data_IF_563906778399
#
_entry.id   IF_563906778399
#
_cell.length_a   1.000
_cell.length_b   1.000
_cell.length_c   1.000
_cell.angle_alpha   90.00
_cell.angle_beta   90.00
_cell.angle_gamma   90.00
#
_symmetry.space_group_name_H-M   'P 1'
#
loop_
_entity.id
_entity.type
_entity.pdbx_description
1 polymer ?
#
# COMPACT_ATOMS: atom_id res chain seq x y z
N UNK A 1 14.39 -12.44 23.06
CA UNK A 1 13.95 -11.98 21.87
C UNK A 1 14.73 -12.04 20.74
N UNK A 2 13.69 -13.15 19.53
CA UNK A 2 14.59 -12.79 18.64
C UNK A 2 15.68 -11.61 17.69
N UNK A 3 16.70 -12.28 16.99
CA UNK A 3 17.57 -10.81 16.58
C UNK A 3 17.07 -10.06 15.54
N UNK A 4 16.68 -8.73 15.58
CA UNK A 4 16.13 -8.22 14.41
C UNK A 4 16.98 -8.22 13.03
N UNK A 5 15.92 -8.54 12.30
CA UNK A 5 16.80 -8.87 10.95
C UNK A 5 17.28 -7.52 10.17
N UNK A 6 18.09 -8.17 8.86
CA UNK A 6 18.93 -7.32 8.26
C UNK A 6 17.96 -6.34 6.96
N UNK A 7 17.69 -5.39 6.86
CA UNK A 7 16.91 -4.85 5.87
C UNK A 7 17.50 -3.94 5.04
N UNK A 8 17.61 -4.46 3.76
CA UNK A 8 18.09 -3.16 2.47
C UNK A 8 17.08 -2.67 2.49
N UNK A 9 17.08 -1.54 1.55
CA UNK A 9 16.59 -0.89 1.06
C UNK A 9 16.80 -0.67 -0.32
N UNK A 10 15.89 -0.75 -1.50
CA UNK A 10 16.33 -0.33 -3.09
C UNK A 10 15.43 0.60 -3.15
N UNK A 11 15.57 2.10 -3.38
CA UNK A 11 14.98 3.01 -3.90
C UNK A 11 14.67 4.14 -3.05
N UNK A 12 15.42 5.11 -3.12
CA UNK A 12 15.61 6.28 -1.88
C UNK A 12 14.62 7.22 -2.26
N UNK A 13 13.40 7.37 -2.41
CA UNK A 13 12.38 8.75 -3.03
C UNK A 13 11.63 8.43 -1.38
N UNK A 14 10.32 9.09 -1.98
CA UNK A 14 9.42 9.50 -0.19
C UNK A 14 8.88 7.82 0.48
N UNK A 15 8.74 6.90 -0.58
CA UNK A 15 8.25 5.80 0.18
C UNK A 15 9.90 5.18 1.36
N UNK A 16 11.13 4.87 0.29
CA UNK A 16 12.19 4.27 0.80
C UNK A 16 12.77 5.20 1.82
N UNK A 17 12.59 6.98 1.99
CA UNK A 17 12.85 7.42 3.22
C UNK A 17 11.85 7.31 4.55
N UNK A 18 10.69 7.35 4.05
CA UNK A 18 9.81 7.06 5.39
C UNK A 18 9.71 5.50 5.71
N UNK A 19 9.78 4.62 5.23
CA UNK A 19 10.25 3.11 5.65
C UNK A 19 11.18 3.13 6.63
N UNK A 20 12.24 3.88 6.36
CA UNK A 20 13.65 3.99 7.03
C UNK A 20 13.86 4.39 8.28
N UNK A 21 13.05 5.25 8.21
CA UNK A 21 12.71 6.23 9.08
C UNK A 21 11.75 6.11 10.21
N UNK A 22 11.03 4.94 9.90
CA UNK A 22 9.68 3.94 11.05
C UNK A 22 10.90 3.31 11.37
N UNK A 23 11.82 2.74 10.52
CA UNK A 23 12.80 1.10 11.08
C UNK A 23 13.45 1.65 12.17
N UNK A 24 14.27 2.83 12.11
CA UNK A 24 14.97 3.63 12.74
C UNK A 24 13.83 4.05 14.41
N UNK A 25 13.13 4.78 14.01
CA UNK A 25 12.29 5.52 14.99
C UNK A 25 11.48 4.44 15.68
N UNK A 26 11.25 3.61 15.33
CA UNK A 26 10.00 2.65 15.96
C UNK A 26 9.84 1.31 15.63
N UNK A 27 10.95 0.42 15.03
CA UNK A 27 10.92 -0.88 14.45
C UNK A 27 12.56 -1.80 14.85
N UNK A 28 13.42 -0.96 15.49
CA UNK A 28 14.81 -1.29 16.08
C UNK A 28 14.72 -2.68 16.65
N UNK A 29 13.51 -2.97 17.50
CA UNK A 29 13.49 -4.71 17.80
C UNK A 29 12.74 -5.73 17.03
N UNK A 30 12.40 -5.54 15.66
CA UNK A 30 11.79 -6.13 14.63
C UNK A 30 13.05 -6.04 13.51
N UNK A 31 13.29 -5.17 12.89
CA UNK A 31 14.08 -4.81 11.74
C UNK A 31 15.62 -3.73 11.92
N UNK A 32 17.06 -4.41 11.28
CA UNK A 32 17.68 -3.37 11.29
C UNK A 32 18.15 -2.84 9.91
N UNK A 33 18.36 -1.46 9.85
CA UNK A 33 18.76 -1.05 8.12
C UNK A 33 20.22 -1.27 8.33
N UNK A 34 20.62 -2.11 6.83
CA UNK A 34 22.07 -2.19 6.88
C UNK A 34 22.26 -1.60 5.85
N UNK A 35 21.39 -1.17 4.85
CA UNK A 35 22.00 -0.56 3.29
C UNK A 35 20.88 -0.01 2.50
N UNK A 36 22.09 0.98 1.69
CA UNK A 36 20.38 1.38 0.83
C UNK A 36 20.87 1.47 -0.67
N UNK A 37 20.59 1.66 -1.24
CA UNK A 37 21.02 1.64 -2.92
C UNK A 37 20.00 2.76 -3.55
N UNK A 38 20.19 3.79 -4.80
CA UNK A 38 19.35 4.70 -5.66
C UNK A 38 20.57 5.02 -6.28
N UNK A 39 20.11 4.90 -8.06
CA UNK A 39 20.59 5.32 -9.15
C UNK A 39 20.88 7.12 -9.03
N UNK A 40 20.09 7.45 -8.13
CA UNK A 40 19.53 9.00 -8.27
C UNK A 40 21.07 9.61 -7.22
N UNK A 41 22.07 10.57 -7.94
CA UNK A 41 23.12 11.04 -7.15
C UNK A 41 22.65 11.53 -5.93
N UNK A 42 21.52 12.41 -5.99
CA UNK A 42 20.70 13.19 -5.16
C UNK A 42 20.30 12.18 -3.50
N UNK A 43 20.29 10.70 -3.61
CA UNK A 43 19.97 10.16 -3.03
C UNK A 43 21.01 9.50 -1.97
N UNK A 44 21.93 10.37 -2.12
CA UNK A 44 23.07 10.06 -1.02
C UNK A 44 23.01 10.87 0.23
N UNK A 45 23.05 12.36 -0.32
CA UNK A 45 22.83 13.29 0.49
C UNK A 45 21.52 13.53 1.66
N UNK A 46 20.55 12.55 0.53
CA UNK A 46 18.69 12.90 1.15
C UNK A 46 19.42 11.83 2.67
N UNK A 47 19.91 10.84 2.26
CA UNK A 47 20.24 9.32 2.99
C UNK A 47 20.95 9.69 4.40
N UNK A 48 22.11 10.40 3.94
CA UNK A 48 22.89 11.16 5.20
C UNK A 48 22.32 12.17 5.95
N UNK A 49 21.05 12.91 5.44
CA UNK A 49 20.52 14.04 6.18
C UNK A 49 19.27 12.76 7.01
N UNK A 50 19.14 11.71 6.90
CA UNK A 50 18.21 10.63 7.67
C UNK A 50 19.04 10.19 8.79
N UNK A 51 19.50 9.09 8.10
CA UNK A 51 20.88 8.75 9.45
C UNK A 51 22.23 8.11 8.24
N UNK A 52 23.28 8.87 9.50
CA UNK A 52 24.81 8.90 8.50
C UNK A 52 25.44 7.38 9.21
N UNK A 53 24.51 6.40 9.47
CA UNK A 53 25.04 5.51 9.73
C UNK A 53 24.42 4.39 9.45
N UNK A 54 23.79 4.71 8.38
CA UNK A 54 22.90 3.61 7.63
C UNK A 54 23.76 3.80 5.87
N UNK A 55 24.71 2.71 5.42
CA UNK A 55 25.42 3.17 4.37
C UNK A 55 25.20 3.09 3.15
N UNK A 56 24.58 3.98 2.06
CA UNK A 56 24.86 4.09 1.13
C UNK A 56 25.88 3.00 -0.09
N UNK A 57 25.42 1.90 -0.44
CA UNK A 57 26.21 0.94 -1.15
C UNK A 57 26.12 1.22 -2.63
N UNK A 58 27.11 0.75 -3.71
CA UNK A 58 27.38 1.24 -4.91
C UNK A 58 26.32 0.50 -5.95
N UNK A 59 25.63 -0.62 -5.57
CA UNK A 59 24.92 -1.34 -6.29
C UNK A 59 23.90 -1.85 -5.84
N UNK A 60 22.49 -2.18 -6.34
CA UNK A 60 21.70 -3.11 -5.82
C UNK A 60 22.10 -4.41 -5.58
N UNK A 61 22.82 -5.07 -6.54
CA UNK A 61 23.44 -5.96 -5.90
C UNK A 61 24.10 -6.19 -4.83
N UNK A 62 25.05 -5.50 -4.15
CA UNK A 62 25.55 -5.35 -2.80
C UNK A 62 24.51 -4.88 -1.30
N UNK A 63 23.27 -4.25 -1.60
CA UNK A 63 22.51 -4.24 -0.93
C UNK A 63 21.59 -5.84 -1.12
N UNK A 64 21.06 -6.13 -1.25
CA UNK A 64 20.89 -7.78 -2.16
C UNK A 64 21.62 -8.57 -0.88
N UNK A 65 22.88 -8.94 -1.45
CA UNK A 65 24.05 -9.13 -0.76
C UNK A 65 23.88 -9.59 0.81
N UNK A 66 24.18 -8.18 1.06
CA UNK A 66 24.49 -7.53 3.00
C UNK A 66 22.88 -7.86 3.86
N UNK A 67 21.65 -8.39 2.67
CA UNK A 67 20.21 -8.16 4.11
C UNK A 67 19.45 -9.33 4.08
N UNK A 68 18.79 -9.49 4.82
CA UNK A 68 18.29 -10.88 5.39
C UNK A 68 16.63 -10.72 3.91
N UNK A 69 15.96 -9.25 4.31
CA UNK A 69 14.87 -9.03 3.76
C UNK A 69 15.36 -7.77 2.88
N UNK A 70 14.96 -7.66 1.64
CA UNK A 70 15.19 -6.53 0.42
C UNK A 70 13.45 -5.82 0.46
N UNK A 71 13.38 -4.31 0.81
CA UNK A 71 12.46 -3.74 0.51
C UNK A 71 12.85 -2.56 -0.85
N UNK A 72 11.84 -2.92 -1.92
CA UNK A 72 11.87 -2.63 -3.22
C UNK A 72 10.68 -1.21 -3.10
N UNK A 73 11.22 -0.13 -3.25
CA UNK A 73 10.61 1.50 -3.35
C UNK A 73 11.18 1.94 -4.40
N UNK A 74 11.44 1.36 -5.74
CA UNK A 74 11.63 1.68 -6.95
C UNK A 74 10.56 1.93 -7.72
N UNK A 75 10.61 2.23 -8.92
CA UNK A 75 9.59 2.59 -9.74
C UNK A 75 9.02 1.01 -10.20
N UNK A 76 7.41 1.28 -10.44
CA UNK A 76 6.86 -0.25 -10.45
C UNK A 76 7.70 -1.03 -11.88
N UNK A 77 8.64 -0.51 -12.52
CA UNK A 77 9.19 -1.25 -13.77
C UNK A 77 10.20 -2.30 -13.21
N UNK A 78 10.81 -1.51 -12.24
CA UNK A 78 11.82 -2.27 -11.33
C UNK A 78 11.50 -3.71 -10.68
N UNK A 79 10.06 -3.60 -9.87
CA UNK A 79 9.97 -4.24 -9.09
C UNK A 79 10.32 -5.88 -9.06
N UNK A 80 9.60 -6.12 -10.04
CA UNK A 80 9.75 -7.57 -10.26
C UNK A 80 11.37 -7.91 -10.57
N UNK A 81 12.16 -7.38 -11.20
CA UNK A 81 13.86 -7.99 -11.98
C UNK A 81 14.72 -7.70 -10.31
N UNK A 82 14.36 -6.61 -9.58
CA UNK A 82 15.66 -6.63 -8.43
C UNK A 82 14.62 -8.05 -7.62
N UNK A 83 13.09 -8.22 -7.55
CA UNK A 83 12.52 -9.32 -6.35
C UNK A 83 13.12 -10.93 -6.92
N UNK A 84 13.32 -10.57 -8.23
CA UNK A 84 13.59 -12.20 -8.83
C UNK A 84 15.31 -12.08 -8.84
N UNK A 85 15.99 -11.27 -8.41
CA UNK A 85 17.22 -10.88 -8.18
C UNK A 85 17.34 -11.34 -6.56
N UNK A 86 16.29 -10.77 -5.61
CA UNK A 86 16.67 -11.26 -4.40
C UNK A 86 16.58 -12.54 -4.18
N UNK A 87 15.46 -13.34 -4.63
CA UNK A 87 15.02 -14.43 -4.49
C UNK A 87 15.87 -15.33 -4.88
N UNK A 88 16.73 -15.33 -6.01
CA UNK A 88 17.87 -16.22 -6.53
C UNK A 88 18.98 -16.14 -5.54
N UNK A 89 19.08 -14.92 -4.74
CA UNK A 89 20.03 -14.84 -3.57
C UNK A 89 19.87 -15.40 -2.04
N UNK A 90 18.48 -15.66 -1.81
CA UNK A 90 17.43 -16.44 -1.07
C UNK A 90 16.59 -15.75 0.44
N UNK A 91 16.42 -14.42 -0.65
CA UNK A 91 16.34 -13.12 0.44
C UNK A 91 14.55 -13.31 0.45
N UNK A 92 14.12 -12.83 1.83
CA UNK A 92 12.65 -12.12 1.22
C UNK A 92 12.68 -10.71 0.52
N UNK A 93 11.39 -10.77 0.47
CA UNK A 93 11.33 -9.02 -0.34
C UNK A 93 10.11 -8.35 0.29
N UNK A 94 10.18 -7.51 0.31
CA UNK A 94 8.74 -6.51 0.56
C UNK A 94 8.87 -5.53 -0.64
N UNK A 95 7.93 -5.57 -1.35
CA UNK A 95 7.59 -4.95 -2.76
C UNK A 95 6.54 -3.44 -2.26
N UNK A 96 6.99 -2.58 -2.75
CA UNK A 96 5.83 -1.18 -2.99
C UNK A 96 4.67 -1.75 -3.98
N UNK A 97 3.74 -1.30 -4.49
CA UNK A 97 2.52 -1.25 -5.16
C UNK A 97 2.71 -0.25 -6.01
N UNK A 98 2.17 -0.84 -7.20
CA UNK A 98 1.81 -1.52 -8.03
C UNK A 98 3.00 -2.73 -7.70
N UNK A 99 2.70 -3.64 -8.27
CA UNK A 99 3.48 -5.02 -8.76
C UNK A 99 4.59 -4.82 -9.77
N UNK A 100 4.16 -4.34 -10.44
CA UNK A 100 4.73 -4.11 -12.08
C UNK A 100 3.63 -3.17 -13.12
N UNK A 101 4.23 -2.65 -13.95
CA UNK A 101 3.69 -1.91 -14.89
C UNK A 101 2.73 -2.66 -16.08
N UNK A 102 2.78 -3.98 -16.00
CA UNK A 102 2.46 -5.51 -16.97
C UNK A 102 2.14 -6.19 -16.45
N UNK A 103 0.39 -6.73 -16.45
CA UNK A 103 -0.49 -7.28 -15.76
C UNK A 103 0.20 -8.87 -16.18
N UNK A 104 0.55 -9.12 -17.43
CA UNK A 104 0.82 -10.23 -17.95
C UNK A 104 2.12 -10.60 -17.03
N UNK A 105 2.93 -9.86 -16.98
CA UNK A 105 4.38 -10.17 -16.45
C UNK A 105 3.97 -10.19 -14.83
N UNK A 106 2.99 -9.68 -13.88
CA UNK A 106 2.55 -9.48 -13.05
C UNK A 106 2.17 -11.12 -12.61
N UNK A 107 0.98 -11.35 -13.38
CA UNK A 107 0.76 -13.00 -13.02
C UNK A 107 1.66 -13.79 -13.41
N UNK A 108 2.58 -13.75 -14.30
CA UNK A 108 3.75 -14.67 -14.32
C UNK A 108 4.47 -14.60 -12.83
N UNK A 109 5.02 -13.55 -12.51
CA UNK A 109 6.02 -13.47 -11.33
C UNK A 109 5.34 -13.75 -9.84
N UNK A 110 3.97 -13.89 -9.76
CA UNK A 110 3.25 -14.14 -8.70
C UNK A 110 3.20 -15.79 -8.65
N UNK A 111 2.42 -16.30 -9.86
CA UNK A 111 2.66 -18.23 -10.00
C UNK A 111 4.09 -18.32 -9.45
N UNK A 112 5.10 -17.90 -10.32
CA UNK A 112 6.69 -18.40 -10.09
C UNK A 112 6.74 -18.50 -8.40
N UNK A 113 6.68 -17.15 -7.60
CA UNK A 113 6.97 -17.05 -6.43
C UNK A 113 5.68 -17.83 -5.46
N UNK A 114 4.87 -18.17 -5.66
CA UNK A 114 3.57 -19.06 -4.76
C UNK A 114 4.28 -20.18 -4.82
N UNK A 115 5.00 -20.65 -6.94
CA UNK A 115 4.82 -22.14 -6.85
C UNK A 115 6.76 -22.55 -6.10
N UNK A 116 7.66 -21.40 -5.87
CA UNK A 116 8.70 -21.17 -5.14
C UNK A 116 8.44 -21.24 -3.54
N UNK A 117 7.61 -20.79 -3.08
CA UNK A 117 7.43 -20.58 -1.70
C UNK A 117 7.55 -19.00 -1.35
N UNK A 118 8.51 -18.38 -2.53
CA UNK A 118 8.90 -16.76 -2.18
C UNK A 118 8.25 -16.74 -0.70
N UNK A 119 9.51 -15.93 -0.08
CA UNK A 119 8.89 -15.01 1.10
C UNK A 119 8.62 -13.55 0.56
N UNK A 120 7.77 -13.19 0.43
CA UNK A 120 7.25 -12.09 0.00
C UNK A 120 6.01 -11.34 0.40
N UNK A 121 6.06 -10.13 0.35
CA UNK A 121 4.35 -8.67 0.77
C UNK A 121 4.84 -7.91 -0.04
N UNK A 122 3.48 -7.31 -0.11
CA UNK A 122 3.60 -6.01 -1.15
C UNK A 122 2.93 -4.98 0.19
N UNK A 123 3.45 -3.81 -0.09
CA UNK A 123 3.02 -2.69 1.19
C UNK A 123 1.98 -2.15 0.89
N UNK A 124 0.73 -2.54 1.44
CA UNK A 124 -0.67 -2.33 1.76
C UNK A 124 -0.67 -1.57 3.09
N UNK A 125 -0.14 -0.68 4.22
CA UNK A 125 -0.31 -0.36 4.77
C UNK A 125 -1.61 -0.72 5.76
N UNK A 126 -2.84 -0.58 4.93
CA UNK A 126 -3.84 -1.31 5.83
C UNK A 126 -3.87 -2.45 6.60
N UNK A 127 -2.94 -3.49 6.10
CA UNK A 127 -2.97 -4.86 6.29
C UNK A 127 -2.50 -4.55 8.05
N UNK A 128 -1.64 -3.80 8.13
CA UNK A 128 -1.12 -3.54 10.12
C UNK A 128 -1.45 -2.38 10.45
N UNK A 129 -2.65 -2.07 10.11
CA UNK A 129 -3.60 -0.49 10.36
C UNK A 129 -4.71 -0.97 11.78
N UNK A 130 -4.20 -0.45 12.85
CA UNK A 130 -4.97 -0.61 14.03
C UNK A 130 -6.57 -0.15 13.81
N UNK A 131 -6.87 0.79 13.44
CA UNK A 131 -7.77 1.23 13.01
C UNK A 131 -8.97 0.32 11.55
N UNK A 132 -8.13 -0.65 10.97
CA UNK A 132 -8.68 -1.75 10.02
C UNK A 132 -8.87 -3.07 11.05
N UNK A 133 -7.87 -2.99 12.06
CA UNK A 133 -7.71 -4.33 13.07
C UNK A 133 -9.41 -4.07 13.90
N UNK A 134 -9.76 -3.11 14.66
CA UNK A 134 -10.97 -2.55 15.19
C UNK A 134 -12.17 -2.55 14.27
N UNK A 135 -12.06 -2.09 13.00
CA UNK A 135 -13.12 -2.43 12.16
C UNK A 135 -13.31 -4.35 12.18
N UNK A 136 -12.54 -4.58 11.79
CA UNK A 136 -12.44 -6.31 11.64
C UNK A 136 -13.53 -6.86 13.06
N UNK A 137 -12.70 -6.47 14.29
CA UNK A 137 -14.07 -6.64 15.21
C UNK A 137 -15.03 -6.51 15.32
N UNK A 138 -15.23 -5.26 14.68
CA UNK A 138 -17.05 -4.79 14.55
C UNK A 138 -17.90 -5.64 13.71
N UNK A 139 -17.19 -6.28 12.51
CA UNK A 139 -17.82 -6.89 11.52
C UNK A 139 -17.81 -8.33 12.16
N UNK A 140 -17.34 -8.60 12.38
CA UNK A 140 -17.40 -10.01 13.01
C UNK A 140 -18.75 -10.59 13.94
N UNK A 141 -19.75 -9.75 13.90
CA UNK A 141 -20.98 -9.66 14.34
C UNK A 141 -22.01 -9.17 13.65
N UNK A 142 -21.45 -9.04 12.38
CA UNK A 142 -22.33 -8.48 11.11
C UNK A 142 -22.53 -9.80 10.61
N UNK A 143 -23.80 -9.54 9.08
CA UNK A 143 -23.66 -9.96 7.75
C UNK A 143 -23.42 -8.83 6.65
N UNK A 144 -22.47 -8.55 6.06
CA UNK A 144 -22.44 -7.56 5.29
C UNK A 144 -23.24 -7.75 4.13
N UNK A 145 -23.69 -6.72 3.45
CA UNK A 145 -25.00 -6.55 2.86
C UNK A 145 -24.35 -5.70 1.75
N UNK A 146 -24.35 -4.89 2.15
CA UNK A 146 -23.36 -3.29 0.74
C UNK A 146 -22.12 -3.01 1.44
N UNK A 147 -21.46 -2.46 0.84
CA UNK A 147 -20.60 -1.55 1.19
C UNK A 147 -20.54 -0.33 0.08
N UNK A 148 -19.86 1.00 0.76
CA UNK A 148 -19.91 1.90 -0.23
C UNK A 148 -18.44 2.74 0.16
N UNK A 149 -17.87 2.92 -0.93
CA UNK A 149 -16.30 3.48 -0.99
C UNK A 149 -15.77 5.09 -1.59
N UNK A 150 -15.93 5.83 -1.18
CA UNK A 150 -15.84 7.20 -1.50
C UNK A 150 -14.21 7.93 -1.56
N UNK A 151 -13.69 8.48 -2.36
CA UNK A 151 -12.57 9.18 -2.31
C UNK A 151 -12.28 10.37 -3.50
N UNK A 152 -12.18 11.63 -2.11
CA UNK A 152 -12.05 12.77 -3.07
C UNK A 152 -10.90 13.44 -2.76
N UNK A 153 -10.13 14.41 -3.53
CA UNK A 153 -9.17 15.05 -3.54
C UNK A 153 -9.65 16.59 -4.54
N UNK A 154 -9.04 17.96 -3.45
CA UNK A 154 -8.86 19.18 -4.10
C UNK A 154 -8.49 19.44 -5.26
N UNK A 155 -6.78 18.74 -5.49
CA UNK A 155 -5.87 18.38 -6.71
C UNK A 155 -5.30 17.44 -6.48
N UNK A 156 -5.08 17.00 -7.98
CA UNK A 156 -4.69 15.98 -7.89
C UNK A 156 -2.97 15.85 -8.93
N UNK A 157 -1.74 15.78 -8.65
CA UNK A 157 -0.91 14.82 -7.31
C UNK A 157 -1.36 16.45 -6.22
N UNK A 158 -1.74 15.04 -5.23
CA UNK A 158 -2.07 16.24 -3.41
C UNK A 158 -0.01 16.53 -3.45
N UNK A 159 -0.34 18.20 -2.86
CA UNK A 159 0.60 19.26 -2.67
C UNK A 159 1.80 18.51 -2.35
N UNK A 160 1.70 17.22 -0.85
CA UNK A 160 3.02 16.91 -0.48
C UNK A 160 3.62 15.84 -1.55
N UNK A 161 2.87 15.57 -2.67
CA UNK A 161 3.11 14.61 -3.90
C UNK A 161 4.19 15.38 -4.62
N UNK A 162 4.46 16.15 -4.88
CA UNK A 162 5.51 17.07 -5.99
C UNK A 162 6.74 16.24 -6.54
N UNK A 163 7.12 15.66 -5.83
CA UNK A 163 8.61 15.39 -6.46
C UNK A 163 8.26 14.28 -7.32
N UNK A 164 7.04 13.04 -7.08
CA UNK A 164 6.50 12.18 -7.27
C UNK A 164 5.77 12.76 -8.94
N UNK A 165 4.91 14.23 -8.49
CA UNK A 165 3.93 14.65 -9.24
C UNK A 165 4.24 14.47 -11.16
N UNK A 166 5.39 14.23 -11.65
CA UNK A 166 5.43 13.96 -12.94
C UNK A 166 4.71 12.55 -13.78
N UNK A 167 4.83 11.76 -13.17
CA UNK A 167 4.54 10.46 -13.33
C UNK A 167 3.16 10.42 -12.76
N UNK A 168 2.50 10.89 -11.26
CA UNK A 168 1.36 10.95 -10.82
C UNK A 168 0.21 11.27 -11.49
N UNK A 169 0.42 12.42 -12.21
CA UNK A 169 -0.56 12.92 -12.84
C UNK A 169 -0.67 12.56 -14.42
N UNK A 170 -0.09 12.01 -14.34
CA UNK A 170 0.25 10.93 -16.04
C UNK A 170 -1.12 9.64 -16.27
N UNK A 171 -1.98 9.39 -17.02
CA UNK A 171 -2.71 8.37 -16.93
C UNK A 171 -2.15 6.87 -17.49
N UNK A 172 -0.87 6.99 -18.13
CA UNK A 172 -0.27 5.35 -18.56
C UNK A 172 0.38 4.72 -17.19
N UNK A 173 0.59 5.55 -15.99
CA UNK A 173 1.01 5.16 -14.55
C UNK A 173 0.39 5.54 -13.48
N UNK A 174 0.26 7.25 -13.01
CA UNK A 174 -0.33 7.48 -11.88
C UNK A 174 -1.85 7.33 -11.72
N UNK A 175 -2.36 8.37 -11.32
CA UNK A 175 -3.99 8.37 -11.14
C UNK A 175 -4.06 7.83 -9.63
N UNK A 176 -5.22 7.99 -8.99
CA UNK A 176 -5.51 8.44 -8.20
C UNK A 176 -6.19 7.17 -7.51
N UNK A 177 -6.66 6.28 -8.66
CA UNK A 177 -7.23 4.92 -8.68
C UNK A 177 -6.11 4.01 -8.12
N UNK A 178 -4.84 4.56 -8.67
CA UNK A 178 -3.40 3.37 -8.70
C UNK A 178 -3.34 3.58 -7.04
N UNK A 179 -2.90 4.99 -7.19
CA UNK A 179 -2.47 5.43 -5.49
C UNK A 179 -3.23 5.45 -4.27
N UNK A 180 -4.56 5.53 -4.82
CA UNK A 180 -5.19 5.59 -3.42
C UNK A 180 -6.19 4.66 -3.13
N UNK A 181 -7.09 4.57 -4.31
CA UNK A 181 -8.10 3.68 -4.04
C UNK A 181 -7.72 2.09 -4.06
N UNK A 182 -7.01 1.69 -4.92
CA UNK A 182 -5.94 0.24 -4.70
C UNK A 182 -5.83 0.41 -3.29
N UNK A 183 -5.56 0.96 -2.44
CA UNK A 183 -5.77 0.85 -1.13
C UNK A 183 -7.05 0.19 -0.43
N UNK A 184 -8.20 0.78 -0.37
CA UNK A 184 -9.64 0.57 -0.25
C UNK A 184 -10.53 -0.90 -0.82
N UNK A 185 -10.01 -1.22 -2.44
CA UNK A 185 -9.75 -2.21 -2.89
C UNK A 185 -9.02 -3.60 -2.11
N UNK A 186 -7.72 -3.26 -1.91
CA UNK A 186 -7.18 -4.50 -0.94
C UNK A 186 -8.08 -4.36 0.23
N UNK A 187 -8.29 -3.27 1.56
CA UNK A 187 -9.47 -3.75 2.22
C UNK A 187 -10.35 -4.51 2.26
N UNK A 188 -10.81 -4.04 1.03
CA UNK A 188 -12.76 -4.33 0.87
C UNK A 188 -11.92 -6.18 0.21
N UNK A 189 -11.14 -6.53 -0.14
CA UNK A 189 -10.91 -7.52 -0.86
C UNK A 189 -10.64 -8.67 0.37
N UNK A 190 -9.91 -8.20 1.15
CA UNK A 190 -9.13 -8.70 2.63
C UNK A 190 -10.72 -9.10 3.29
N UNK A 191 -11.43 -7.61 3.98
CA UNK A 191 -12.91 -8.28 4.59
C UNK A 191 -14.08 -8.46 4.12
N UNK A 192 -14.30 -8.56 2.81
CA UNK A 192 -15.34 -9.43 1.83
C UNK A 192 -15.18 -10.23 1.51
N UNK A 193 -13.86 -11.29 0.92
CA UNK A 193 -13.61 -11.70 -0.35
C UNK A 193 -13.00 -11.42 -1.64
N UNK A 194 -13.27 -12.43 -2.43
CA UNK A 194 -12.50 -11.90 -3.92
C UNK A 194 -13.92 -10.92 -4.87
N UNK A 195 -12.85 -9.94 -5.24
CA UNK A 195 -13.32 -9.15 -6.11
C UNK A 195 -13.39 -9.03 -7.47
N UNK A 196 -15.11 -8.58 -8.10
CA UNK A 196 -15.27 -8.93 -9.24
C UNK A 196 -16.19 -7.53 -10.20
N UNK A 197 -15.59 -6.88 -10.48
CA UNK A 197 -16.20 -5.90 -11.28
C UNK A 197 -17.24 -5.97 -11.83
N UNK A 198 -18.30 -4.95 -12.31
CA UNK A 198 -19.48 -5.19 -12.69
C UNK A 198 -19.81 -4.21 -13.94
N UNK A 199 -19.02 -2.83 -13.74
CA UNK A 199 -19.59 -1.51 -14.07
C UNK A 199 -18.20 -0.87 -13.86
N UNK A 200 -17.96 -0.02 -14.66
CA UNK A 200 -17.29 0.91 -14.17
C UNK A 200 -17.38 2.24 -15.11
N UNK A 201 -16.93 3.15 -15.17
CA UNK A 201 -16.98 4.71 -15.60
C UNK A 201 -16.11 5.77 -15.36
N UNK A 202 -15.01 6.04 -16.14
CA UNK A 202 -13.76 7.10 -15.98
C UNK A 202 -13.57 8.30 -16.38
N UNK A 203 -13.72 9.54 -15.96
CA UNK A 203 -13.42 10.46 -16.75
C UNK A 203 -12.17 11.02 -16.59
N UNK A 204 -11.53 11.02 -17.90
CA UNK A 204 -10.21 11.99 -17.94
C UNK A 204 -10.17 13.34 -18.60
N UNK A 205 -9.25 14.23 -18.49
CA UNK A 205 -8.93 15.51 -19.32
C UNK A 205 -8.11 14.94 -20.44
N UNK A 206 -8.20 16.03 -21.23
CA UNK A 206 -7.89 16.01 -22.38
C UNK A 206 -6.15 16.18 -22.41
N UNK A 207 -5.82 15.14 -23.19
CA UNK A 207 -4.37 14.65 -22.91
C UNK A 207 -4.05 13.50 -22.52
N UNK A 208 -2.94 13.28 -22.07
CA UNK A 208 -2.27 12.33 -21.44
C UNK A 208 -2.63 11.92 -19.38
N UNK A 209 -3.49 12.82 -19.11
CA UNK A 209 -3.55 13.51 -17.89
C UNK A 209 -4.53 12.13 -17.19
N UNK A 210 -4.21 12.26 -15.73
CA UNK A 210 -5.18 11.33 -14.82
C UNK A 210 -6.14 11.35 -14.80
N UNK A 211 -7.02 10.66 -14.56
CA UNK A 211 -8.20 10.81 -14.20
C UNK A 211 -8.79 11.32 -13.61
N UNK A 212 -9.57 12.31 -13.69
CA UNK A 212 -10.43 13.25 -12.72
C UNK A 212 -11.71 13.04 -12.09
N UNK A 213 -12.46 11.74 -12.34
CA UNK A 213 -13.32 11.05 -11.51
C UNK A 213 -13.44 9.51 -12.47
N UNK A 214 -13.63 8.77 -11.37
CA UNK A 214 -14.64 7.64 -11.43
C UNK A 214 -15.63 7.01 -10.96
N UNK A 215 -16.05 6.25 -11.15
CA UNK A 215 -17.42 5.03 -10.73
C UNK A 215 -17.45 3.98 -10.92
N UNK A 216 -17.47 3.28 -9.79
CA UNK A 216 -17.65 1.63 -10.21
C UNK A 216 -18.73 0.52 -9.42
N UNK A 217 -19.00 -0.28 -10.13
CA UNK A 217 -20.08 -1.26 -9.34
C UNK A 217 -18.87 -2.74 -9.46
N UNK A 218 -19.18 -3.23 -8.12
CA UNK A 218 -18.48 -4.62 -7.62
C UNK A 218 -19.04 -5.25 -7.12
N UNK A 219 -18.80 -6.60 -7.12
CA UNK A 219 -19.09 -7.67 -5.57
C UNK A 219 -17.91 -8.13 -5.07
N UNK A 220 -17.75 -8.05 -3.69
CA UNK A 220 -16.88 -8.47 -2.80
C UNK A 220 -16.97 -9.73 -2.38
N UNK A 221 -16.81 -11.00 -2.23
CA UNK A 221 -17.55 -12.21 -1.62
C UNK A 221 -18.93 -12.30 -2.10
N UNK A 222 -19.40 -11.63 -2.90
CA UNK A 222 -20.69 -11.36 -2.86
C UNK A 222 -21.64 -10.14 -2.50
N UNK A 223 -20.80 -9.22 -1.78
CA UNK A 223 -21.30 -8.34 -0.98
C UNK A 223 -21.50 -7.07 -2.38
N UNK A 224 -22.44 -6.23 -2.69
CA UNK A 224 -22.24 -5.29 -3.46
C UNK A 224 -21.78 -4.02 -3.28
N UNK A 225 -20.56 -3.58 -4.19
CA UNK A 225 -20.03 -2.56 -3.39
C UNK A 225 -20.38 -1.83 -4.30
N UNK A 226 -20.17 -0.38 -4.01
CA UNK A 226 -20.41 1.14 -4.75
C UNK A 226 -19.32 2.00 -4.37
N UNK A 227 -18.12 2.31 -5.63
CA UNK A 227 -17.36 2.73 -5.74
C UNK A 227 -17.25 4.41 -6.63
N UNK A 228 -16.71 5.41 -5.96
CA UNK A 228 -16.90 6.62 -6.59
C UNK A 228 -15.16 7.73 -5.72
N UNK A 229 -14.52 8.11 -6.74
CA UNK A 229 -13.61 8.82 -6.64
C UNK A 229 -13.63 10.30 -7.10
N UNK A 230 -13.29 11.50 -6.82
CA UNK A 230 -13.19 12.31 -7.89
C UNK A 230 -11.98 13.08 -7.62
N UNK A 231 -11.78 14.54 -8.37
CA UNK A 231 -11.14 15.44 -8.17
C UNK A 231 -11.16 16.69 -8.10
N UNK A 232 -11.23 17.81 -7.49
CA UNK A 232 -11.46 19.12 -7.41
C UNK A 232 -12.87 18.76 -6.55
N UNK A 233 -13.48 17.84 -6.42
CA UNK A 233 -15.00 18.01 -5.18
C UNK A 233 -15.07 18.11 -4.11
N UNK A 234 -14.22 18.62 -3.47
CA UNK A 234 -13.68 18.69 -1.73
C UNK A 234 -12.68 20.01 -1.87
N UNK A 235 -12.28 20.69 -0.67
CA UNK A 235 -11.66 21.55 -0.28
C UNK A 235 -10.54 21.02 0.39
N UNK A 236 -10.25 19.71 0.61
CA UNK A 236 -9.76 18.86 1.50
C UNK A 236 -8.20 18.08 0.81
N UNK A 237 -7.63 18.02 1.03
CA UNK A 237 -6.45 17.49 0.41
C UNK A 237 -6.67 15.56 -0.04
N UNK A 238 -7.35 15.22 1.00
CA UNK A 238 -7.49 14.03 0.99
C UNK A 238 -9.00 13.59 1.98
N UNK A 239 -9.75 12.95 1.44
CA UNK A 239 -11.44 12.45 1.74
C UNK A 239 -12.05 11.18 1.86
N UNK A 240 -11.51 10.44 2.21
CA UNK A 240 -11.66 9.09 2.32
C UNK A 240 -12.60 8.79 3.11
N UNK A 241 -13.61 7.44 2.48
CA UNK A 241 -14.41 6.59 3.33
C UNK A 241 -14.46 5.27 2.89
N UNK A 242 -14.38 4.38 3.71
CA UNK A 242 -14.98 3.21 3.25
C UNK A 242 -16.25 2.57 4.37
N UNK A 243 -17.04 2.21 3.37
CA UNK A 243 -18.22 2.34 4.87
C UNK A 243 -19.19 1.02 4.20
N UNK A 244 -19.17 0.27 5.23
CA UNK A 244 -20.05 -1.04 5.68
C UNK A 244 -21.38 -1.23 6.53
N UNK A 245 -22.23 -1.11 5.37
CA UNK A 245 -23.65 -1.42 5.87
C UNK A 245 -24.51 0.30 6.65
N UNK A 246 -23.60 1.31 5.89
CA UNK A 246 -23.73 2.73 6.77
C UNK A 246 -23.77 2.26 8.38
N UNK A 247 -23.02 1.23 8.82
CA UNK A 247 -23.15 1.19 10.34
C UNK A 247 -21.60 1.20 11.13
N UNK A 248 -20.73 0.63 10.06
CA UNK A 248 -19.46 1.13 10.38
C UNK A 248 -18.56 1.54 9.53
N UNK A 249 -17.13 2.47 9.76
CA UNK A 249 -16.45 2.45 8.50
C UNK A 249 -15.05 3.18 9.07
N UNK A 250 -14.15 3.24 8.21
CA UNK A 250 -12.71 3.53 8.00
C UNK A 250 -12.90 5.30 7.45
N UNK A 251 -12.95 6.16 8.14
CA UNK A 251 -12.82 7.63 7.63
C UNK A 251 -11.18 7.82 7.52
N UNK A 252 -10.80 8.71 6.97
CA UNK A 252 -9.35 9.66 6.50
C UNK A 252 -8.40 8.85 7.20
N UNK A 253 -8.16 7.40 6.32
CA UNK A 253 -7.40 5.92 6.49
C UNK A 253 -7.22 5.61 7.70
N UNK A 254 -7.37 6.42 9.07
CA UNK A 254 -7.50 6.31 10.41
C UNK A 254 -8.25 6.36 11.52
N UNK A 255 -9.27 6.74 11.37
CA UNK A 255 -10.37 6.67 12.06
C UNK A 255 -11.62 5.88 11.83
N UNK A 256 -11.44 4.44 12.66
CA UNK A 256 -12.44 3.71 12.61
C UNK A 256 -13.75 4.30 13.54
N UNK A 257 -14.99 4.27 12.95
CA UNK A 257 -15.99 4.90 13.65
C UNK A 257 -17.31 3.31 13.34
N UNK A 258 -18.18 3.96 14.29
CA UNK A 258 -18.97 3.11 14.54
C UNK A 258 -20.59 4.42 14.72
N UNK A 259 -21.67 3.34 13.96
CA UNK A 259 -22.72 4.53 14.13
C UNK A 259 -23.68 3.96 15.45
N UNK A 260 -24.02 5.02 15.97
CA UNK A 260 -24.63 5.09 17.17
C UNK A 260 -26.17 5.25 16.92
N UNK A 261 -26.96 4.24 18.33
CA UNK A 261 -28.42 4.61 18.19
C UNK A 261 -29.04 5.84 17.81
N UNK A 262 -28.18 6.82 18.58
CA UNK A 262 -28.75 8.22 18.21
C UNK A 262 -28.52 8.57 17.02
N UNK A 263 -27.93 7.40 15.97
CA UNK A 263 -27.64 8.64 14.37
C UNK A 263 -26.22 9.16 14.36
N UNK A 264 -25.47 9.19 15.55
CA UNK A 264 -23.62 9.96 15.49
C UNK A 264 -23.05 9.03 14.94
N UNK A 265 -22.14 9.39 14.64
CA UNK A 265 -21.06 8.44 14.53
C UNK A 265 -19.48 8.16 15.71
N UNK A 266 -19.35 7.76 16.43
CA UNK A 266 -18.71 7.32 17.59
C UNK A 266 -17.34 7.02 16.84
N UNK A 267 -15.92 7.27 17.15
CA UNK A 267 -15.24 6.90 16.91
C UNK A 267 -14.27 5.82 18.12
N UNK A 268 -13.60 5.01 17.09
CA UNK A 268 -12.49 4.10 18.35
C UNK A 268 -11.87 4.59 19.09
N UNK A 269 -12.46 3.91 20.99
CA UNK A 269 -11.13 5.09 21.62
C UNK A 269 -9.78 5.46 21.53
N UNK A 270 -8.90 4.57 20.89
CA UNK A 270 -7.40 4.44 20.74
C UNK A 270 -7.16 5.68 18.68
N UNK A 271 -8.75 5.91 18.47
CA UNK A 271 -8.70 6.66 17.26
C UNK A 271 -7.60 8.13 17.16
N UNK A 272 -7.36 7.98 16.03
CA UNK A 272 -6.48 9.57 15.93
C UNK A 272 -5.97 9.71 14.80
N UNK A 273 -5.28 10.72 14.33
CA UNK A 273 -5.19 11.85 12.90
C UNK A 273 -3.82 10.93 12.28
N UNK A 274 -4.01 10.84 11.21
CA UNK A 274 -2.98 9.89 10.11
C UNK A 274 -1.56 10.33 10.69
N UNK A 275 -1.42 11.02 10.86
CA UNK A 275 0.39 11.62 11.39
C UNK A 275 0.72 11.02 12.46
N UNK A 276 -0.12 10.62 13.50
CA UNK A 276 0.40 9.63 15.10
C UNK A 276 0.12 8.24 14.33
N UNK A 277 -1.39 7.87 13.65
CA UNK A 277 -1.64 6.43 13.54
C UNK A 277 -0.19 5.65 12.66
N UNK A 278 0.23 6.74 11.35
CA UNK A 278 1.18 6.14 10.47
C UNK A 278 2.56 5.46 11.07
N UNK A 279 2.93 6.55 12.12
CA UNK A 279 4.28 4.82 12.65
C UNK A 279 3.46 4.07 13.47
N UNK A 280 2.68 3.86 14.43
CA UNK A 280 2.29 2.34 14.59
C UNK A 280 1.68 1.46 13.31
N UNK A 281 1.08 2.23 12.50
CA UNK A 281 0.67 0.91 10.89
C UNK A 281 2.16 0.46 10.56
N UNK A 282 3.57 1.50 10.25
CA UNK A 282 4.75 0.96 9.56
C UNK A 282 5.30 0.03 10.40
N UNK A 283 5.32 0.61 12.08
CA UNK A 283 6.13 -0.50 12.75
C UNK A 283 4.92 -1.89 12.96
N UNK A 284 3.89 -2.05 12.61
CA UNK A 284 3.30 -2.78 12.72
C UNK A 284 3.46 -3.91 11.26
N UNK A 285 3.74 -2.96 10.51
CA UNK A 285 4.29 -3.64 8.98
C UNK A 285 5.85 -3.91 9.01
N UNK A 286 6.58 -3.52 9.55
CA UNK A 286 8.06 -4.20 10.11
C UNK A 286 8.49 -5.19 10.59
N UNK A 287 7.20 -4.79 11.95
CA UNK A 287 7.32 -6.37 12.62
C UNK A 287 6.68 -7.60 12.03
N UNK A 288 5.75 -7.15 10.97
CA UNK A 288 4.89 -8.44 9.89
C UNK A 288 6.61 -8.89 8.99
N UNK A 289 7.44 -8.09 8.61
CA UNK A 289 8.36 -8.00 7.59
C UNK A 289 9.33 -9.19 8.47
N UNK A 290 9.94 -8.73 9.59
CA UNK A 290 10.46 -9.60 10.51
C UNK A 290 9.97 -11.11 10.44
N UNK A 291 8.95 -11.10 10.93
CA UNK A 291 7.74 -12.67 10.76
C UNK A 291 7.75 -13.21 9.55
N UNK A 292 7.67 -12.58 8.15
CA UNK A 292 7.49 -13.28 6.98
C UNK A 292 9.12 -13.22 6.57
N UNK A 293 9.53 -13.01 7.39
CA UNK A 293 11.59 -12.91 6.81
C UNK A 293 11.92 -14.55 7.30
N UNK A 294 11.09 -14.41 8.61
CA UNK A 294 11.44 -15.88 9.88
C UNK A 294 10.68 -16.89 9.28
N UNK A 295 9.56 -16.95 8.04
CA UNK A 295 8.80 -18.24 8.14
C UNK A 295 7.69 -18.00 8.78
N UNK A 296 7.11 -17.02 9.86
CA UNK A 296 6.44 -16.99 11.01
C UNK A 296 4.98 -16.67 10.06
N UNK A 297 3.94 -16.49 10.82
CA UNK A 297 2.85 -16.28 10.16
C UNK A 297 2.71 -14.76 10.28
N UNK A 298 2.12 -14.11 9.75
CA UNK A 298 1.98 -12.29 9.12
C UNK A 298 1.06 -11.84 8.86
N UNK A 299 0.66 -10.20 8.62
CA UNK A 299 -0.63 -9.91 8.45
C UNK A 299 -0.23 -8.89 6.79
N UNK A 300 0.98 -9.00 6.80
CA UNK A 300 1.01 -8.39 5.02
C UNK A 300 0.56 -8.97 3.81
N UNK A 301 0.51 -8.15 3.03
CA UNK A 301 -0.58 -8.57 1.55
C UNK A 301 0.45 -9.34 1.17
N UNK A 302 -0.23 -10.05 0.62
CA UNK A 302 0.28 -11.27 -0.22
C UNK A 302 0.59 -10.93 -1.60
N UNK A 303 1.49 -11.13 -2.34
CA UNK A 303 1.58 -11.17 -3.45
C UNK A 303 0.03 -11.26 -4.84
N UNK A 304 -0.74 -12.03 -3.99
CA UNK A 304 -1.78 -13.20 -4.73
C UNK A 304 -2.83 -11.93 -4.65
N UNK A 305 -3.16 -11.31 -3.03
CA UNK A 305 -4.10 -10.30 -3.43
C UNK A 305 -3.48 -8.70 -3.91
N UNK A 306 -2.34 -8.31 -3.83
CA UNK A 306 -1.71 -7.07 -4.28
C UNK A 306 -2.03 -7.47 -6.06
N UNK A 307 -2.02 -8.43 -6.86
CA UNK A 307 -2.06 -8.74 -7.90
C UNK A 307 -3.74 -8.82 -8.15
N UNK A 308 -4.47 -9.47 -7.42
CA UNK A 308 -6.17 -8.67 -7.78
C UNK A 308 -6.38 -7.63 -7.51
N UNK A 309 -5.99 -6.84 -6.53
CA UNK A 309 -6.41 -5.54 -6.46
C UNK A 309 -5.66 -4.78 -7.59
N UNK A 310 -4.70 -4.84 -8.28
CA UNK A 310 -3.96 -4.60 -9.61
C UNK A 310 -5.24 -4.75 -11.02
N UNK A 311 -5.33 -5.80 -10.98
CA UNK A 311 -6.17 -6.12 -12.27
C UNK A 311 -7.78 -5.44 -11.97
N UNK A 312 -8.18 -5.49 -10.33
CA UNK A 312 -9.53 -5.10 -10.86
C UNK A 312 -9.05 -2.98 -11.48
N UNK A 313 -7.79 -2.58 -10.46
CA UNK A 313 -7.54 -1.39 -11.02
C UNK A 313 -7.68 -1.15 -12.39
N UNK A 314 -6.60 -1.94 -13.11
CA UNK A 314 -6.42 -1.67 -14.29
C UNK A 314 -7.60 -2.06 -15.23
N UNK A 315 -9.10 -3.02 -14.27
CA UNK A 315 -9.84 -3.41 -15.27
C UNK A 315 -10.85 -2.11 -15.34
N UNK A 316 -10.53 -1.09 -14.20
CA UNK A 316 -11.56 0.11 -14.03
C UNK A 316 -11.10 1.07 -14.83
N UNK A 317 -9.87 1.48 -14.85
CA UNK A 317 -8.77 2.28 -15.94
C UNK A 317 -9.11 2.30 -17.40
N UNK A 318 -9.91 1.25 -17.73
CA UNK A 318 -9.75 0.59 -18.88
C UNK A 318 -11.36 0.85 -19.59
N UNK A 319 -11.93 1.35 -18.73
CA UNK A 319 -13.80 1.48 -19.33
C UNK A 319 -13.99 2.62 -20.00
#
# INVERSE_FOLDING_TARGET
MPKPIALGIIGFGIMGERLLRAALDHAAASVTPVAVWDPAPEAAARLAAVSPLVPMLGSAAAVIAACDCLYVAAPPAAHIPLAEAAFAAGRAVFLEKPLATDLAQARAFVARAETSNARAAVNFPMASSPAVAQLAEWQAAMTPAALTIEVGFATWPRGWQRDAAGWLARRAEGGFTREVVSHFLFLTRRRLGPLVLQEAAVTYPAGDGAETAIRARLTAGGVPVTLAGSVGTTAQDDRNSWTLDGRIRLRDWSFAEQLGTDGAWAQAPDAQPNERMRPLVLSGQLAGVAAMTAGQPHHLATLREALEVQEIVEAILAA
#
